data_IF_319390860426
#
_entry.id   IF_319390860426
#
_cell.length_a   1.000
_cell.length_b   1.000
_cell.length_c   1.000
_cell.angle_alpha   90.00
_cell.angle_beta   90.00
_cell.angle_gamma   90.00
#
_symmetry.space_group_name_H-M   'P 1'
#
loop_
_entity.id
_entity.type
_entity.pdbx_description
1 polymer ?
#
# COMPACT_ATOMS: atom_id res chain seq x y z
N UNK A 1 7.03 -27.54 -3.89
CA UNK A 1 8.04 -26.87 -4.02
C UNK A 1 7.44 -25.80 -2.53
N UNK A 2 8.21 -25.67 -0.99
CA UNK A 2 7.58 -24.65 -0.22
C UNK A 2 8.25 -23.03 -0.52
N UNK A 3 7.96 -22.13 -0.23
CA UNK A 3 7.81 -20.92 -0.18
C UNK A 3 9.85 -20.70 0.44
N UNK A 4 10.11 -21.44 1.01
CA UNK A 4 11.24 -21.32 1.33
C UNK A 4 12.26 -21.51 0.32
N UNK A 5 12.34 -23.00 -0.19
CA UNK A 5 12.41 -23.38 -1.41
C UNK A 5 12.35 -22.74 -2.46
N UNK A 6 11.12 -22.39 -2.86
CA UNK A 6 11.21 -20.87 -4.25
C UNK A 6 12.10 -20.14 -4.21
N UNK A 7 12.18 -19.43 -3.38
CA UNK A 7 12.87 -18.19 -3.05
C UNK A 7 14.29 -18.69 -2.52
N UNK A 8 14.50 -19.86 -2.23
CA UNK A 8 15.94 -19.87 -2.16
C UNK A 8 16.70 -20.53 -3.65
N UNK A 9 15.69 -21.35 -4.55
CA UNK A 9 15.95 -21.59 -5.92
C UNK A 9 16.10 -20.33 -6.65
N UNK A 10 14.98 -19.16 -6.83
CA UNK A 10 14.85 -18.29 -7.33
C UNK A 10 16.47 -17.00 -7.07
N UNK A 11 16.63 -17.14 -5.76
CA UNK A 11 18.03 -16.08 -5.30
C UNK A 11 19.40 -16.78 -5.65
N UNK A 12 19.15 -18.26 -5.93
CA UNK A 12 20.28 -19.21 -6.55
C UNK A 12 20.82 -18.59 -8.09
N UNK A 13 19.17 -18.47 -8.76
CA UNK A 13 19.42 -18.35 -10.27
C UNK A 13 19.76 -17.32 -10.58
N UNK A 14 19.33 -16.05 -9.83
CA UNK A 14 19.25 -14.78 -10.03
C UNK A 14 20.37 -14.30 -9.74
N UNK A 15 20.91 -14.47 -8.53
CA UNK A 15 22.28 -14.06 -8.36
C UNK A 15 23.50 -15.01 -9.37
N UNK A 16 23.15 -15.52 -9.97
CA UNK A 16 23.74 -16.15 -11.18
C UNK A 16 23.96 -15.76 -12.70
N UNK A 17 22.46 -15.00 -12.95
CA UNK A 17 22.04 -14.39 -14.21
C UNK A 17 22.21 -13.49 -14.61
N UNK A 18 21.76 -11.88 -12.74
CA UNK A 18 21.66 -11.06 -13.76
C UNK A 18 23.29 -10.33 -13.28
N UNK A 19 23.72 -10.59 -12.22
CA UNK A 19 24.70 -9.57 -11.77
C UNK A 19 26.00 -10.84 -11.81
N UNK A 20 26.35 -11.76 -12.65
CA UNK A 20 27.79 -12.41 -12.10
C UNK A 20 28.91 -11.95 -12.23
N UNK A 21 28.96 -10.43 -12.71
CA UNK A 21 30.08 -10.00 -12.44
C UNK A 21 30.21 -7.99 -11.41
N UNK A 22 28.81 -8.61 -10.65
CA UNK A 22 28.53 -7.21 -9.75
C UNK A 22 29.68 -7.10 -9.13
N UNK A 23 30.74 -8.01 -8.55
CA UNK A 23 31.85 -7.10 -7.53
C UNK A 23 33.43 -7.24 -8.33
N UNK A 24 33.52 -8.10 -9.50
CA UNK A 24 34.51 -7.22 -10.71
C UNK A 24 34.11 -5.85 -10.95
N UNK A 25 32.82 -5.88 -11.21
CA UNK A 25 32.48 -4.36 -11.93
C UNK A 25 33.04 -3.33 -10.54
N UNK A 26 32.60 -3.23 -9.64
CA UNK A 26 32.50 -2.15 -8.55
C UNK A 26 33.40 -1.79 -8.24
N UNK A 27 34.23 -0.19 -7.61
CA UNK A 27 35.43 0.10 -7.35
C UNK A 27 35.29 -0.35 -5.82
N UNK A 28 34.65 -0.82 -5.44
CA UNK A 28 34.66 -0.61 -3.98
C UNK A 28 33.57 -2.16 -3.50
N UNK A 29 34.24 -2.79 -2.40
CA UNK A 29 32.93 -4.09 -1.96
C UNK A 29 31.97 -3.73 -1.38
N UNK A 30 31.11 -4.17 -1.74
CA UNK A 30 29.48 -4.42 -1.27
C UNK A 30 29.17 -4.07 0.23
N UNK A 31 28.71 -2.86 1.23
CA UNK A 31 28.33 -2.69 1.85
C UNK A 31 27.66 -4.23 2.63
N UNK A 32 26.80 -4.48 4.05
CA UNK A 32 25.48 -5.40 4.18
C UNK A 32 24.50 -4.79 3.78
N UNK A 33 24.29 -3.46 3.69
CA UNK A 33 23.45 -2.43 3.63
C UNK A 33 22.91 -1.98 1.67
N UNK A 34 24.18 -2.58 1.00
CA UNK A 34 23.92 -2.43 -0.08
C UNK A 34 23.77 -4.25 -0.67
N UNK A 35 24.18 -4.93 0.18
CA UNK A 35 23.97 -6.21 -0.66
C UNK A 35 22.47 -6.55 -0.17
N UNK A 36 21.91 -6.02 1.12
CA UNK A 36 20.33 -6.00 0.85
C UNK A 36 19.83 -5.35 0.10
N UNK A 37 19.95 -4.37 -0.40
CA UNK A 37 19.25 -3.43 -1.09
C UNK A 37 19.33 -4.64 -2.78
N UNK A 38 20.21 -5.15 -3.12
CA UNK A 38 20.79 -5.80 -3.93
C UNK A 38 19.51 -6.84 -4.23
N UNK A 39 19.41 -7.43 -3.02
CA UNK A 39 18.38 -8.69 -3.06
C UNK A 39 16.68 -8.43 -2.75
N UNK A 40 16.35 -6.81 -2.16
CA UNK A 40 15.38 -6.61 -2.35
C UNK A 40 15.01 -6.41 -3.65
N UNK A 41 15.72 -5.22 -4.87
CA UNK A 41 15.74 -5.08 -5.97
C UNK A 41 15.27 -6.02 -6.66
N UNK A 42 16.56 -7.28 -6.98
CA UNK A 42 16.36 -8.45 -7.32
C UNK A 42 14.91 -9.68 -7.13
N UNK A 43 14.61 -9.49 -6.24
CA UNK A 43 12.27 -9.97 -6.19
C UNK A 43 11.84 -8.75 -6.21
N UNK A 44 12.12 -7.57 -6.60
CA UNK A 44 11.22 -6.57 -6.94
C UNK A 44 10.77 -7.05 -8.39
N UNK A 45 11.98 -6.51 -9.19
CA UNK A 45 12.40 -6.48 -10.20
C UNK A 45 11.66 -5.35 -10.93
N UNK A 46 11.57 -4.35 -10.39
CA UNK A 46 10.39 -3.41 -10.95
C UNK A 46 10.38 -2.84 -12.25
N UNK A 47 11.29 -2.96 -13.09
CA UNK A 47 12.41 -2.77 -14.18
C UNK A 47 11.13 -3.49 -15.16
N UNK A 48 11.18 -4.96 -15.05
CA UNK A 48 9.84 -5.23 -15.63
C UNK A 48 8.92 -5.15 -16.18
N UNK A 49 7.90 -4.03 -15.22
CA UNK A 49 6.54 -3.47 -14.99
C UNK A 49 6.67 -2.14 -16.00
N UNK A 50 8.17 -1.15 -16.09
CA UNK A 50 8.11 -0.02 -16.77
C UNK A 50 7.37 0.07 -17.33
N UNK A 51 6.35 0.72 -18.23
CA UNK A 51 5.46 1.23 -19.18
C UNK A 51 6.93 1.71 -20.21
N UNK A 52 6.71 0.62 -21.31
CA UNK A 52 7.81 0.91 -22.28
C UNK A 52 7.48 1.97 -23.24
N UNK A 53 7.85 3.28 -22.90
CA UNK A 53 7.73 4.59 -23.90
C UNK A 53 8.49 4.98 -24.90
N UNK A 54 9.10 3.75 -25.73
CA UNK A 54 9.67 3.52 -26.72
C UNK A 54 9.06 3.60 -27.93
N UNK A 55 7.58 3.86 -28.07
CA UNK A 55 6.63 4.12 -28.89
C UNK A 55 6.47 5.68 -29.14
N UNK A 56 6.84 6.77 -28.48
CA UNK A 56 6.68 8.19 -28.13
C UNK A 56 7.53 9.12 -29.26
N UNK A 57 9.02 8.20 -29.45
CA UNK A 57 9.44 9.61 -29.69
C UNK A 57 10.38 9.15 -31.02
N UNK A 58 10.21 9.89 -32.08
CA UNK A 58 10.76 9.82 -33.54
C UNK A 58 11.33 11.50 -33.01
N UNK A 59 10.45 12.63 -32.65
CA UNK A 59 11.66 13.76 -32.41
C UNK A 59 11.72 14.16 -31.12
N UNK A 60 13.29 14.33 -30.74
CA UNK A 60 13.55 15.67 -29.68
C UNK A 60 14.42 14.70 -29.05
N UNK A 61 15.01 14.84 -27.41
CA UNK A 61 16.22 14.19 -26.67
C UNK A 61 15.68 13.20 -26.32
N UNK A 62 16.65 12.10 -26.56
CA UNK A 62 16.09 10.51 -25.61
C UNK A 62 15.42 10.67 -24.54
N UNK A 63 14.83 9.63 -23.64
CA UNK A 63 14.44 9.90 -22.16
C UNK A 63 15.13 8.84 -21.75
N UNK A 64 15.73 10.08 -20.77
CA UNK A 64 16.14 8.51 -19.97
C UNK A 64 15.78 7.07 -19.12
N UNK A 65 16.84 6.41 -19.04
CA UNK A 65 16.09 5.02 -18.64
C UNK A 65 14.87 5.26 -17.19
N UNK A 66 14.09 4.90 -17.47
CA UNK A 66 13.03 4.83 -16.72
C UNK A 66 13.23 3.39 -15.72
N UNK A 67 13.75 2.45 -16.11
CA UNK A 67 13.79 1.49 -15.25
C UNK A 67 15.11 1.78 -14.20
N UNK A 68 16.12 2.14 -14.58
CA UNK A 68 16.91 2.49 -13.36
C UNK A 68 16.47 3.79 -12.71
N UNK A 69 15.60 4.92 -12.90
CA UNK A 69 15.00 5.35 -12.08
C UNK A 69 13.78 4.92 -11.19
N UNK A 70 13.60 3.66 -11.59
CA UNK A 70 12.37 3.18 -11.06
C UNK A 70 12.99 1.81 -9.61
N UNK A 71 14.02 1.15 -10.44
CA UNK A 71 15.28 1.00 -8.88
C UNK A 71 15.94 2.37 -8.12
N UNK A 72 15.95 3.36 -8.54
CA UNK A 72 16.46 4.35 -7.64
C UNK A 72 15.32 4.72 -6.85
N UNK A 73 13.80 4.67 -7.02
CA UNK A 73 12.96 5.02 -6.65
C UNK A 73 12.57 3.75 -5.14
N UNK A 74 12.60 2.52 -5.69
CA UNK A 74 13.09 1.29 -4.67
C UNK A 74 14.13 1.78 -3.54
N UNK A 75 15.51 2.29 -3.94
CA UNK A 75 16.49 2.58 -3.06
C UNK A 75 16.28 3.74 -2.58
N UNK A 76 15.48 4.77 -3.05
CA UNK A 76 15.50 5.76 -1.68
C UNK A 76 14.22 5.22 -0.80
N UNK A 77 13.05 4.32 -0.83
CA UNK A 77 12.85 3.25 0.28
C UNK A 77 13.16 2.66 1.41
N UNK A 78 14.70 1.94 0.69
CA UNK A 78 15.41 0.77 1.34
C UNK A 78 16.25 1.80 2.44
N UNK A 79 16.63 3.13 1.69
CA UNK A 79 17.62 3.75 2.44
C UNK A 79 17.15 5.18 2.79
N UNK A 80 16.29 5.42 3.17
CA UNK A 80 15.03 5.74 3.78
C UNK A 80 15.14 7.96 3.53
N UNK A 81 15.25 8.22 2.49
CA UNK A 81 15.72 9.34 1.87
C UNK A 81 14.50 9.97 1.67
N UNK A 82 14.40 10.80 2.39
CA UNK A 82 13.13 11.96 2.51
C UNK A 82 12.87 12.62 1.30
N UNK A 83 13.80 12.97 0.46
CA UNK A 83 13.73 13.91 -0.89
C UNK A 83 14.34 13.06 -1.96
N UNK A 84 14.06 13.74 -3.00
CA UNK A 84 14.56 13.26 -4.47
C UNK A 84 15.84 14.08 -4.52
N UNK A 85 16.20 15.16 -3.84
CA UNK A 85 17.27 16.14 -4.18
C UNK A 85 18.58 14.80 -3.55
N UNK A 86 18.19 14.49 -1.81
CA UNK A 86 18.90 13.62 -1.23
C UNK A 86 19.82 12.50 -2.08
N UNK A 87 18.27 11.37 -2.43
CA UNK A 87 18.49 10.46 -2.98
C UNK A 87 19.58 10.90 -4.74
N UNK A 88 19.55 12.03 -5.33
CA UNK A 88 20.65 12.32 -6.73
C UNK A 88 21.38 12.68 -5.62
N UNK A 89 21.70 13.21 -5.30
CA UNK A 89 22.85 13.71 -4.42
C UNK A 89 23.82 12.29 -4.37
N UNK A 90 23.27 11.40 -3.03
CA UNK A 90 24.12 10.26 -3.07
C UNK A 90 24.20 9.32 -4.43
N UNK A 91 23.41 8.96 -5.29
CA UNK A 91 23.62 8.18 -6.60
C UNK A 91 24.84 9.16 -7.03
N UNK A 92 25.43 10.50 -6.93
CA UNK A 92 26.33 10.86 -7.63
C UNK A 92 27.49 11.22 -6.74
N UNK A 93 27.33 10.62 -5.79
CA UNK A 93 28.33 10.38 -4.03
C UNK A 93 29.34 9.43 -4.31
N UNK A 94 27.77 8.22 -4.22
CA UNK A 94 28.57 7.19 -4.06
C UNK A 94 28.23 6.07 -5.37
N UNK A 95 29.74 5.44 -5.83
CA UNK A 95 29.54 4.54 -6.80
C UNK A 95 28.64 3.41 -6.96
N UNK A 96 29.24 2.70 -5.82
CA UNK A 96 28.24 1.54 -5.57
C UNK A 96 26.69 1.94 -5.61
N UNK A 97 25.96 2.60 -5.33
CA UNK A 97 24.62 3.01 -5.14
C UNK A 97 23.89 3.23 -6.44
N UNK A 98 24.87 3.71 -7.06
CA UNK A 98 24.38 4.75 -8.72
C UNK A 98 24.57 3.25 -9.71
N UNK A 99 25.46 2.12 -9.74
CA UNK A 99 25.79 1.15 -10.02
C UNK A 99 24.37 0.12 -10.34
N UNK A 100 24.01 -0.49 -8.49
CA UNK A 100 22.91 -0.92 -8.63
C UNK A 100 21.70 -0.01 -8.87
N UNK A 101 21.40 0.71 -9.12
CA UNK A 101 20.48 1.62 -9.60
C UNK A 101 20.45 1.76 -11.30
N UNK A 102 21.49 0.84 -11.83
CA UNK A 102 21.27 1.26 -13.68
C UNK A 102 22.28 2.06 -13.91
N UNK A 103 22.84 3.25 -13.44
CA UNK A 103 23.41 4.54 -13.91
C UNK A 103 25.00 4.08 -14.15
N UNK A 104 25.60 4.14 -15.40
CA UNK A 104 27.18 3.79 -15.28
C UNK A 104 28.04 4.37 -14.97
N UNK A 105 27.92 5.67 -15.30
CA UNK A 105 28.87 7.21 -14.84
C UNK A 105 27.86 8.14 -14.19
N UNK A 106 28.28 9.20 -13.25
CA UNK A 106 28.26 10.44 -12.60
C UNK A 106 26.90 10.86 -13.56
N UNK A 107 27.56 11.65 -15.09
CA UNK A 107 26.50 12.02 -15.95
C UNK A 107 25.26 11.81 -15.93
N UNK A 108 25.23 10.39 -15.79
CA UNK A 108 23.86 9.44 -15.93
C UNK A 108 22.96 9.98 -15.60
N UNK A 109 23.31 10.37 -13.71
CA UNK A 109 22.11 10.44 -13.15
C UNK A 109 21.69 11.23 -13.77
N UNK A 110 20.17 11.23 -13.46
CA UNK A 110 18.87 12.47 -13.91
C UNK A 110 19.02 13.27 -13.00
N UNK A 111 18.53 14.84 -13.90
CA UNK A 111 18.01 16.06 -12.96
C UNK A 111 17.09 15.71 -11.92
N UNK A 112 16.45 16.08 -11.16
CA UNK A 112 15.26 16.32 -9.99
C UNK A 112 13.92 16.25 -10.83
N UNK A 113 14.65 17.48 -11.66
CA UNK A 113 12.83 17.28 -12.90
C UNK A 113 12.51 16.23 -13.74
N UNK A 114 13.80 15.59 -14.22
CA UNK A 114 13.57 14.67 -14.72
C UNK A 114 13.16 13.35 -13.97
N UNK A 115 13.32 13.16 -12.77
CA UNK A 115 12.85 12.28 -11.63
C UNK A 115 11.66 12.34 -11.20
N UNK A 116 10.99 13.85 -10.64
CA UNK A 116 10.10 14.22 -10.71
C UNK A 116 8.52 13.85 -12.08
N UNK A 117 9.33 14.10 -13.54
CA UNK A 117 8.72 13.38 -14.54
C UNK A 117 8.47 11.87 -14.65
N UNK A 118 9.36 11.21 -14.44
CA UNK A 118 9.28 9.70 -14.45
C UNK A 118 8.43 9.39 -13.26
N UNK A 119 8.40 9.77 -12.22
CA UNK A 119 7.84 9.45 -11.11
C UNK A 119 6.24 9.61 -10.88
N UNK A 120 5.91 11.11 -11.75
CA UNK A 120 4.50 11.28 -12.80
C UNK A 120 3.85 10.33 -13.25
N UNK A 121 4.81 9.65 -14.22
CA UNK A 121 4.43 8.52 -15.37
C UNK A 121 4.16 7.83 -14.36
N UNK A 122 5.35 6.76 -13.67
CA UNK A 122 4.88 5.62 -12.90
C UNK A 122 3.37 6.13 -12.04
N UNK A 123 3.22 7.46 -11.75
CA UNK A 123 2.09 7.48 -10.44
C UNK A 123 0.40 7.01 -11.59
N UNK A 124 0.79 7.51 -12.50
CA UNK A 124 -0.72 7.70 -13.48
C UNK A 124 -0.48 6.19 -14.22
N UNK A 125 0.54 5.34 -14.03
CA UNK A 125 0.12 3.99 -14.72
C UNK A 125 0.17 3.36 -13.57
N UNK A 126 0.21 3.16 -12.56
CA UNK A 126 -0.42 2.52 -11.08
C UNK A 126 0.75 1.70 -11.24
N UNK A 127 2.24 1.83 -11.73
CA UNK A 127 3.42 1.10 -11.80
C UNK A 127 3.49 0.33 -10.14
N UNK A 128 3.31 1.14 -9.09
CA UNK A 128 3.62 0.26 -7.66
C UNK A 128 2.18 -0.91 -7.33
N UNK A 129 1.48 -1.07 -7.86
CA UNK A 129 0.48 -1.67 -7.00
C UNK A 129 0.44 -2.68 -8.31
N UNK A 130 1.10 -2.56 -9.68
CA UNK A 130 0.93 -3.69 -10.25
C UNK A 130 2.15 -4.74 -10.12
N UNK A 131 3.37 -3.87 -9.80
CA UNK A 131 4.35 -4.61 -9.22
C UNK A 131 4.30 -5.11 -7.82
N UNK A 132 3.12 -4.56 -6.88
CA UNK A 132 2.42 -5.64 -5.47
C UNK A 132 1.59 -7.21 -6.01
N UNK A 133 0.91 -6.40 -7.11
CA UNK A 133 0.16 -7.56 -6.95
C UNK A 133 0.62 -8.66 -8.11
N UNK A 134 1.64 -8.59 -8.60
CA UNK A 134 2.58 -9.36 -9.19
C UNK A 134 3.40 -10.31 -7.97
N UNK A 135 3.88 -9.41 -7.12
CA UNK A 135 4.55 -10.14 -6.33
C UNK A 135 3.76 -11.11 -5.07
N UNK A 136 2.73 -10.32 -5.18
CA UNK A 136 1.80 -11.16 -3.83
C UNK A 136 1.23 -12.58 -4.32
N UNK A 137 0.70 -12.66 -5.78
CA UNK A 137 0.35 -13.13 -6.41
C UNK A 137 1.43 -14.60 -7.12
N UNK A 138 2.98 -14.38 -7.42
CA UNK A 138 4.17 -15.20 -7.20
C UNK A 138 4.18 -15.54 -6.36
N UNK A 139 4.23 -14.74 -5.04
CA UNK A 139 4.74 -15.57 -3.79
C UNK A 139 3.70 -16.13 -2.61
N UNK A 140 2.88 -15.88 -3.04
CA UNK A 140 1.76 -15.83 -1.66
C UNK A 140 0.54 -16.58 -2.61
N UNK A 141 0.24 -16.72 -4.08
CA UNK A 141 -0.80 -16.98 -4.99
C UNK A 141 -1.08 -18.58 -4.75
N UNK A 142 -0.12 -19.43 -4.28
CA UNK A 142 -0.51 -20.76 -3.77
C UNK A 142 -0.67 -21.30 -2.53
N UNK A 143 -0.40 -20.26 -1.77
CA UNK A 143 -0.58 -20.23 -0.19
C UNK A 143 -1.39 -20.06 0.39
N UNK A 144 -2.28 -21.18 1.16
CA UNK A 144 -3.65 -20.98 2.13
C UNK A 144 -2.93 -20.03 3.22
N UNK A 145 -3.28 -18.98 3.53
CA UNK A 145 -3.18 -18.27 4.16
C UNK A 145 -4.34 -17.72 5.56
N UNK A 146 -3.48 -18.41 7.19
CA UNK A 146 -4.22 -18.28 8.28
C UNK A 146 -5.25 -17.13 8.36
N UNK A 147 -4.95 -15.64 8.75
CA UNK A 147 -5.46 -14.51 8.82
C UNK A 147 -4.86 -13.56 8.02
N UNK A 148 -6.16 -12.96 7.71
CA UNK A 148 -5.46 -11.36 6.92
C UNK A 148 -6.12 -10.01 8.24
N UNK A 149 -5.03 -9.33 8.72
CA UNK A 149 -5.44 -8.15 9.25
C UNK A 149 -5.69 -7.09 8.79
N UNK A 150 -6.90 -6.48 8.65
CA UNK A 150 -7.69 -5.25 7.88
C UNK A 150 -6.92 -4.23 9.24
N UNK A 151 -6.56 -3.10 8.96
CA UNK A 151 -6.34 -1.92 9.36
C UNK A 151 -5.45 -0.47 8.83
N UNK A 152 -5.72 0.45 9.28
CA UNK A 152 -5.37 1.97 8.57
C UNK A 152 -4.54 2.57 8.93
N UNK A 153 -3.82 3.20 8.45
CA UNK A 153 -2.94 4.09 9.15
C UNK A 153 -2.98 6.25 8.35
N UNK A 154 -3.46 6.93 9.06
CA UNK A 154 -2.82 8.43 9.02
C UNK A 154 -1.59 8.38 8.43
N UNK A 155 -1.73 9.01 6.86
CA UNK A 155 -1.16 9.34 6.14
C UNK A 155 -0.64 11.44 5.96
N UNK A 156 0.23 12.15 6.43
CA UNK A 156 0.50 13.34 6.69
C UNK A 156 0.71 14.03 4.81
N UNK A 157 -0.26 14.84 4.18
CA UNK A 157 0.06 15.16 2.88
C UNK A 157 0.51 16.35 3.44
N UNK A 158 1.32 17.26 2.10
CA UNK A 158 2.00 18.19 1.88
C UNK A 158 1.24 19.21 1.30
N UNK A 159 -0.22 19.27 1.41
CA UNK A 159 -1.21 19.62 0.37
C UNK A 159 -2.09 20.49 1.44
N UNK A 160 -2.69 21.01 1.13
CA UNK A 160 -3.92 22.07 2.03
C UNK A 160 -5.13 20.97 1.79
N UNK A 161 -5.66 20.84 2.92
CA UNK A 161 -7.17 20.20 2.87
C UNK A 161 -7.80 20.88 1.91
N UNK A 162 -8.94 20.45 0.92
CA UNK A 162 -9.94 20.43 0.12
C UNK A 162 -11.14 20.77 0.81
N UNK A 163 -11.41 22.32 0.71
CA UNK A 163 -12.87 22.98 1.05
C UNK A 163 -13.71 21.83 0.93
N UNK A 164 -14.50 21.38 1.40
CA UNK A 164 -15.70 21.03 1.65
C UNK A 164 -16.54 22.05 1.23
N UNK A 165 -17.69 21.58 0.03
CA UNK A 165 -18.80 22.64 -0.74
C UNK A 165 -19.60 22.14 0.48
N UNK A 166 -20.10 23.18 1.17
CA UNK A 166 -21.19 22.54 1.70
C UNK A 166 -22.95 22.87 1.26
N UNK A 167 -22.98 20.84 0.74
CA UNK A 167 -24.64 20.88 -0.06
C UNK A 167 -25.40 21.77 0.42
N UNK A 168 -26.24 22.56 0.26
CA UNK A 168 -27.21 22.50 0.93
C UNK A 168 -27.90 21.63 1.57
N UNK A 169 -28.00 21.31 2.37
CA UNK A 169 -28.94 19.81 3.34
C UNK A 169 -30.54 20.26 3.02
N UNK A 170 -30.99 20.17 2.14
CA UNK A 170 -32.43 20.18 2.16
C UNK A 170 -33.16 19.24 3.79
N UNK A 171 -33.38 20.08 4.81
CA UNK A 171 -33.78 19.68 5.83
C UNK A 171 -35.18 18.67 5.47
N UNK A 172 -34.35 17.49 5.87
CA UNK A 172 -35.45 16.36 6.14
C UNK A 172 -36.50 16.46 7.30
N UNK A 173 -37.84 16.54 6.44
CA UNK A 173 -39.05 16.37 7.54
C UNK A 173 -38.87 15.77 8.68
N UNK A 174 -38.79 15.88 9.82
CA UNK A 174 -38.81 14.75 11.05
C UNK A 174 -39.73 14.38 11.39
N UNK A 175 -40.51 13.50 11.67
CA UNK A 175 -41.53 13.14 12.01
C UNK A 175 -42.65 12.10 10.93
N UNK A 176 -43.57 11.38 11.47
CA UNK A 176 -44.60 10.47 10.51
C UNK A 176 -44.79 11.11 9.84
N UNK A 177 -44.65 11.05 8.09
CA UNK A 177 -45.18 11.31 7.48
C UNK A 177 -46.89 11.62 7.23
N UNK A 178 -47.21 12.82 6.58
CA UNK A 178 -48.92 13.01 6.55
C UNK A 178 -49.84 11.85 5.84
N UNK A 179 -51.20 11.43 6.32
CA UNK A 179 -51.61 10.65 5.83
C UNK A 179 -51.24 10.91 3.90
N UNK A 180 -50.67 10.38 3.11
CA UNK A 180 -50.99 10.67 1.70
C UNK A 180 -49.53 11.17 0.89
N UNK A 181 -48.97 11.16 2.23
CA UNK A 181 -47.19 11.77 1.87
C UNK A 181 -46.29 10.19 1.62
N UNK A 182 -46.23 10.13 0.27
CA UNK A 182 -45.18 9.19 -0.60
C UNK A 182 -43.57 9.75 0.17
N UNK A 183 -43.07 9.24 0.81
CA UNK A 183 -41.49 9.51 0.89
C UNK A 183 -40.91 9.00 -0.08
N UNK A 184 -39.41 8.91 -0.73
CA UNK A 184 -38.97 8.47 -1.39
C UNK A 184 -38.01 8.02 -0.47
N UNK A 185 -37.51 6.03 -1.12
CA UNK A 185 -37.09 5.44 -0.01
C UNK A 185 -35.52 6.60 0.16
N UNK A 186 -34.71 5.77 1.37
CA UNK A 186 -33.22 6.15 1.45
C UNK A 186 -32.40 5.79 0.40
N UNK A 187 -31.99 6.38 0.11
CA UNK A 187 -30.35 6.00 -0.57
C UNK A 187 -29.91 4.78 -0.13
N UNK A 188 -29.70 3.92 -0.79
CA UNK A 188 -28.70 2.92 -0.29
C UNK A 188 -27.71 3.29 0.21
N UNK A 189 -26.74 2.47 1.33
CA UNK A 189 -25.77 3.17 2.16
C UNK A 189 -24.74 2.43 1.08
N UNK A 190 -23.43 3.08 1.23
CA UNK A 190 -21.96 2.87 0.54
C UNK A 190 -21.63 1.41 0.56
N UNK A 191 -21.89 0.86 1.91
CA UNK A 191 -21.96 -0.35 2.11
C UNK A 191 -22.82 -1.81 1.62
N UNK A 192 -23.91 -0.96 0.94
CA UNK A 192 -25.08 -1.92 0.59
C UNK A 192 -24.60 -1.78 -1.21
N UNK A 193 -24.23 -1.18 -1.71
CA UNK A 193 -23.89 -0.73 -3.04
C UNK A 193 -22.44 -1.32 -3.22
N UNK A 194 -21.35 -1.44 -2.56
CA UNK A 194 -20.12 -1.84 -2.70
C UNK A 194 -19.91 -3.02 -2.79
N UNK A 195 -21.32 -4.13 -1.71
CA UNK A 195 -21.16 -5.46 -2.07
C UNK A 195 -21.70 -5.80 -3.51
N UNK A 196 -22.96 -5.41 -4.25
CA UNK A 196 -23.05 -5.96 -5.87
C UNK A 196 -21.58 -5.24 -6.65
N UNK A 197 -20.88 -3.83 -6.73
CA UNK A 197 -19.86 -3.43 -7.30
C UNK A 197 -18.91 -4.76 -7.17
N UNK A 198 -17.70 -4.18 -8.59
CA UNK A 198 -16.33 -4.72 -8.06
C UNK A 198 -15.66 -3.76 -7.52
N UNK A 199 -14.21 -4.47 -7.01
CA UNK A 199 -13.47 -3.81 -6.65
C UNK A 199 -13.21 -2.30 -6.49
N UNK A 200 -12.66 -2.79 -8.02
CA UNK A 200 -12.37 -1.06 -8.72
C UNK A 200 -13.45 -0.28 -9.04
N UNK A 201 -14.61 -0.30 -9.17
CA UNK A 201 -15.75 0.28 -8.98
C UNK A 201 -15.80 1.06 -7.92
N UNK A 202 -15.61 -0.08 -6.96
CA UNK A 202 -16.38 0.69 -5.26
C UNK A 202 -15.12 1.71 -5.03
N UNK A 203 -13.72 1.25 -5.46
CA UNK A 203 -12.58 2.14 -4.81
C UNK A 203 -12.72 3.67 -6.14
N UNK A 204 -12.96 3.94 -6.96
CA UNK A 204 -13.30 4.77 -7.91
C UNK A 204 -14.26 5.44 -6.83
N UNK A 205 -15.28 4.94 -6.90
CA UNK A 205 -16.17 5.67 -5.85
C UNK A 205 -15.69 6.40 -4.62
N UNK A 206 -14.67 5.78 -4.02
CA UNK A 206 -13.91 6.34 -2.65
C UNK A 206 -13.47 7.87 -2.55
N UNK A 207 -13.58 8.94 -1.73
CA UNK A 207 -13.02 10.30 -1.87
C UNK A 207 -11.36 10.05 -1.51
N UNK A 208 -10.76 10.38 -2.62
CA UNK A 208 -9.07 10.35 -2.38
C UNK A 208 -8.68 11.63 -2.24
N UNK A 209 -9.06 12.75 -2.23
CA UNK A 209 -8.67 14.09 -2.12
C UNK A 209 -8.23 14.61 -0.73
N UNK A 210 -7.04 15.37 -0.54
CA UNK A 210 -6.62 15.56 0.73
C UNK A 210 -7.35 16.39 1.42
N UNK A 211 -8.30 15.87 2.73
CA UNK A 211 -8.70 16.80 3.25
C UNK A 211 -8.41 16.45 5.06
N UNK A 212 -8.98 16.75 6.08
CA UNK A 212 -8.67 16.85 7.56
C UNK A 212 -9.04 15.30 7.73
N UNK A 213 -8.51 14.40 8.61
CA UNK A 213 -8.64 13.45 9.48
C UNK A 213 -8.47 13.27 11.23
N UNK A 214 -9.53 12.95 11.50
CA UNK A 214 -10.22 13.00 13.80
C UNK A 214 -9.40 11.78 13.76
N UNK A 215 -9.18 11.70 14.56
CA UNK A 215 -9.11 10.03 15.76
C UNK A 215 -8.90 10.20 16.78
N UNK A 216 -9.57 9.62 17.90
CA UNK A 216 -9.01 9.64 19.43
C UNK A 216 -7.97 8.84 19.95
N UNK A 217 -6.85 9.10 20.45
CA UNK A 217 -5.77 8.29 20.57
C UNK A 217 -5.96 7.05 22.01
N UNK A 218 -5.28 6.38 22.32
CA UNK A 218 -5.98 5.52 23.06
C UNK A 218 -5.66 6.22 24.85
N UNK A 219 -5.43 7.71 25.06
CA UNK A 219 -5.35 8.53 26.12
C UNK A 219 -6.68 9.16 25.82
N UNK A 220 -7.26 9.23 25.20
CA UNK A 220 -8.46 9.96 24.99
C UNK A 220 -9.24 11.24 24.23
N UNK A 221 -7.41 11.85 23.46
CA UNK A 221 -7.48 13.30 22.91
C UNK A 221 -7.60 13.09 21.62
N UNK A 222 -8.39 14.00 21.12
CA UNK A 222 -8.98 13.74 19.65
C UNK A 222 -7.22 14.63 19.06
N UNK A 223 -6.51 13.41 18.28
CA UNK A 223 -5.32 14.11 17.12
C UNK A 223 -6.14 14.23 16.08
N UNK A 224 -5.79 15.08 14.97
CA UNK A 224 -6.36 15.67 13.80
C UNK A 224 -4.41 15.82 12.97
N UNK A 225 -5.23 15.53 11.47
CA UNK A 225 -4.31 15.73 10.65
C UNK A 225 -4.82 16.04 9.03
N UNK A 226 -4.33 16.91 8.35
CA UNK A 226 -4.30 17.26 7.28
C UNK A 226 -4.06 16.35 6.12
N UNK A 227 -4.36 15.50 5.42
CA UNK A 227 -3.80 14.36 4.48
C UNK A 227 -4.93 13.51 4.00
N UNK A 228 -4.04 12.31 4.00
CA UNK A 228 -4.89 10.26 3.64
C UNK A 228 -5.34 9.62 4.49
N UNK A 229 -5.37 8.81 4.18
CA UNK A 229 -5.33 7.22 5.41
C UNK A 229 -5.52 6.20 3.85
N UNK A 230 -3.91 5.41 4.66
CA UNK A 230 -3.83 4.22 3.63
C UNK A 230 -4.47 3.10 4.47
N UNK A 231 -5.07 2.19 3.83
CA UNK A 231 -5.83 0.97 4.53
C UNK A 231 -4.61 0.00 3.76
N UNK A 232 -4.59 -1.15 4.55
CA UNK A 232 -3.70 -2.72 4.38
C UNK A 232 -4.38 -3.23 5.18
N UNK A 233 -4.07 -4.40 3.62
CA UNK A 233 -4.28 -5.93 4.48
C UNK A 233 -2.60 -6.70 4.25
N UNK A 234 -2.81 -7.49 5.62
CA UNK A 234 -1.58 -7.52 5.97
C UNK A 234 -1.55 -9.23 6.56
N UNK A 235 -1.13 -10.39 5.87
CA UNK A 235 -1.01 -11.48 6.55
C UNK A 235 -0.28 -11.63 8.23
N UNK A 236 -0.18 -12.94 8.58
CA UNK A 236 0.29 -13.39 9.52
C UNK A 236 1.48 -13.10 9.47
N UNK A 237 2.64 -13.13 8.97
CA UNK A 237 3.85 -12.97 8.59
C UNK A 237 4.48 -11.29 8.39
N UNK A 238 3.20 -10.62 8.40
CA UNK A 238 3.60 -9.43 8.04
C UNK A 238 4.07 -9.10 6.76
N UNK A 239 3.42 -9.40 5.64
CA UNK A 239 3.47 -9.43 4.28
C UNK A 239 2.25 -8.48 3.97
N UNK A 240 2.28 -7.13 3.52
CA UNK A 240 0.90 -6.83 2.86
C UNK A 240 0.76 -7.23 1.52
N UNK A 241 -0.39 -7.09 1.76
CA UNK A 241 -1.38 -8.02 0.43
C UNK A 241 -2.42 -7.13 -0.38
N UNK A 242 -2.96 -6.07 0.16
CA UNK A 242 -3.52 -4.96 -0.40
C UNK A 242 -3.43 -3.44 -0.25
N UNK A 243 -3.35 -2.65 -0.73
CA UNK A 243 -3.15 -1.27 0.10
C UNK A 243 -4.42 -0.36 -0.71
N UNK A 244 -4.97 0.47 -0.20
CA UNK A 244 -5.80 1.32 -0.93
C UNK A 244 -5.95 2.76 0.08
N UNK A 245 -5.70 3.72 -0.96
CA UNK A 245 -5.63 5.15 -0.19
C UNK A 245 -7.00 6.07 -0.43
N UNK A 246 -7.38 6.83 0.84
CA UNK A 246 -8.47 7.31 0.78
C UNK A 246 -8.00 8.67 1.64
N UNK A 247 -9.46 9.81 1.21
CA UNK A 247 -9.39 10.83 2.19
C UNK A 247 -9.45 10.90 3.53
N UNK A 248 -8.57 11.54 4.15
CA UNK A 248 -8.19 11.10 5.55
C UNK A 248 -9.67 11.06 6.93
N UNK A 249 -10.55 11.63 6.00
CA UNK A 249 -12.12 12.02 6.65
C UNK A 249 -12.91 10.44 6.30
N UNK A 250 -12.02 9.42 5.53
CA UNK A 250 -13.69 8.40 5.04
C UNK A 250 -13.29 7.41 6.09
N UNK A 251 -14.03 6.69 6.90
CA UNK A 251 -14.25 6.06 7.43
C UNK A 251 -13.49 4.73 7.45
N UNK A 252 -13.48 3.90 8.23
CA UNK A 252 -12.03 2.32 8.12
C UNK A 252 -13.01 1.32 7.45
N UNK A 253 -14.29 1.16 8.10
CA UNK A 253 -15.35 0.33 7.44
C UNK A 253 -15.91 0.78 5.99
N UNK A 254 -15.99 1.72 5.30
CA UNK A 254 -16.48 2.30 4.04
C UNK A 254 -15.41 1.74 3.14
N UNK A 255 -13.96 1.10 3.68
CA UNK A 255 -12.84 0.74 2.53
C UNK A 255 -12.64 -1.24 2.90
N UNK A 256 -13.37 -1.66 3.67
CA UNK A 256 -13.43 -2.74 4.09
C UNK A 256 -13.76 -3.76 2.59
N UNK A 257 -14.73 -3.20 2.17
CA UNK A 257 -15.79 -4.56 1.20
C UNK A 257 -14.90 -4.24 -0.10
N UNK A 258 -14.45 -3.36 -0.71
CA UNK A 258 -13.27 -3.47 -1.93
C UNK A 258 -11.98 -3.75 -2.04
N UNK A 259 -11.42 -3.23 0.03
CA UNK A 259 -9.88 -4.44 0.29
C UNK A 259 -10.37 -5.37 0.36
N UNK A 260 -11.36 -6.39 0.89
CA UNK A 260 -11.72 -7.40 0.93
C UNK A 260 -11.60 -8.35 -0.24
N UNK A 261 -12.36 -7.79 -1.73
CA UNK A 261 -12.93 -8.31 -2.78
C UNK A 261 -10.85 -8.10 -3.41
N UNK A 262 -10.51 -7.08 -2.91
CA UNK A 262 -8.62 -7.31 -3.75
C UNK A 262 -7.83 -8.22 -3.20
N UNK A 263 -8.01 -8.24 -1.95
CA UNK A 263 -7.28 -9.38 -1.09
C UNK A 263 -7.42 -10.46 -1.68
N UNK A 264 -9.01 -11.89 -1.45
CA UNK A 264 -9.69 -12.74 -2.64
C UNK A 264 -9.43 -12.76 -3.47
N UNK A 265 -9.30 -11.37 -4.50
CA UNK A 265 -8.39 -11.86 -5.94
C UNK A 265 -7.26 -12.16 -6.37
N UNK A 266 -6.42 -12.29 -4.90
CA UNK A 266 -4.96 -12.23 -5.23
C UNK A 266 -4.42 -13.98 -4.41
N UNK A 267 -4.79 -14.01 -3.33
CA UNK A 267 -4.74 -15.29 -2.44
C UNK A 267 -5.76 -15.59 -1.54
N UNK A 268 -6.13 -17.14 -1.36
CA UNK A 268 -6.47 -17.89 -0.28
C UNK A 268 -6.51 -17.56 1.19
N UNK A 269 -7.27 -17.13 1.94
CA UNK A 269 -7.10 -16.96 3.18
C UNK A 269 -8.51 -17.28 4.18
N UNK A 270 -8.42 -18.04 5.49
CA UNK A 270 -9.24 -18.56 6.13
C UNK A 270 -10.16 -17.27 7.12
N UNK A 271 -9.23 -16.23 7.75
CA UNK A 271 -9.89 -15.51 8.85
C UNK A 271 -9.46 -14.11 7.85
N UNK A 272 -10.84 -13.04 8.63
CA UNK A 272 -10.79 -11.60 8.19
C UNK A 272 -10.45 -11.14 9.61
N UNK A 273 -9.21 -10.59 10.15
CA UNK A 273 -9.53 -10.10 11.73
C UNK A 273 -9.40 -8.61 11.43
N UNK A 274 -10.40 -7.97 12.11
CA UNK A 274 -10.94 -6.19 11.97
C UNK A 274 -11.07 -5.83 13.54
N UNK A 275 -10.89 -4.54 13.99
CA UNK A 275 -11.16 -3.74 14.79
C UNK A 275 -12.43 -3.29 14.81
N UNK A 276 -13.06 -2.39 15.99
CA UNK A 276 -14.33 -2.33 16.21
C UNK A 276 -14.63 -0.89 15.51
N UNK A 277 -13.68 -0.46 14.79
CA UNK A 277 -14.51 0.68 13.80
C UNK A 277 -14.99 -0.47 12.94
N UNK A 278 -14.99 -1.53 12.13
CA UNK A 278 -15.47 -2.59 11.05
C UNK A 278 -16.88 -3.09 11.66
N UNK A 279 -17.11 -2.70 12.61
CA UNK A 279 -18.05 -3.92 13.15
C UNK A 279 -19.20 -3.21 12.48
N UNK A 280 -19.74 -3.93 11.66
CA UNK A 280 -21.00 -3.73 10.49
C UNK A 280 -21.66 -4.72 9.77
N UNK A 281 -22.69 -5.07 9.90
CA UNK A 281 -23.37 -6.28 9.38
C UNK A 281 -23.04 -6.33 7.70
N UNK A 282 -23.03 -5.49 7.07
CA UNK A 282 -22.32 -6.07 5.53
C UNK A 282 -21.51 -6.28 5.30
N UNK A 283 -20.24 -5.99 6.76
CA UNK A 283 -18.66 -6.49 6.48
C UNK A 283 -18.80 -8.00 7.38
N UNK A 284 -19.52 -8.28 8.21
CA UNK A 284 -19.65 -10.07 8.46
C UNK A 284 -19.82 -10.86 7.44
N UNK A 285 -21.17 -10.49 6.71
CA UNK A 285 -21.81 -10.76 5.37
C UNK A 285 -21.04 -10.57 4.16
N UNK A 286 -19.92 -9.83 3.61
CA UNK A 286 -19.29 -9.89 2.72
C UNK A 286 -18.37 -10.80 3.09
N UNK A 287 -17.31 -10.74 4.34
CA UNK A 287 -16.08 -11.62 4.98
C UNK A 287 -16.88 -13.18 4.42
N UNK A 288 -17.86 -13.39 5.44
CA UNK A 288 -19.20 -14.76 5.07
C UNK A 288 -19.50 -15.00 3.65
N UNK A 289 -19.79 -14.22 2.49
CA UNK A 289 -19.84 -14.87 1.51
C UNK A 289 -18.75 -14.84 0.48
N UNK A 290 -17.43 -14.36 0.51
CA UNK A 290 -16.17 -14.59 0.01
C UNK A 290 -15.77 -15.99 0.67
N UNK A 291 -15.81 -16.80 1.18
CA UNK A 291 -15.62 -18.12 1.92
C UNK A 291 -15.26 -17.55 3.34
N UNK A 292 -14.69 -16.50 3.84
CA UNK A 292 -14.02 -16.14 4.91
C UNK A 292 -14.50 -16.12 6.27
N UNK A 293 -13.95 -16.44 7.37
CA UNK A 293 -14.60 -15.94 8.92
C UNK A 293 -14.18 -14.99 9.29
N UNK A 294 -15.29 -13.67 9.77
CA UNK A 294 -14.84 -12.62 9.67
C UNK A 294 -14.27 -12.61 11.46
N UNK A 295 -13.32 -11.91 11.85
CA UNK A 295 -13.37 -12.15 13.95
C UNK A 295 -12.97 -10.19 13.73
N UNK A 296 -14.45 -10.04 14.25
CA UNK A 296 -14.33 -8.08 14.14
C UNK A 296 -14.54 -8.43 15.77
N UNK A 297 -14.08 -6.68 16.49
CA UNK A 297 -13.62 -6.88 17.86
C UNK A 297 -15.58 -5.47 17.94
N UNK A 298 -16.26 -6.33 18.45
CA UNK A 298 -17.78 -5.18 18.87
C UNK A 298 -17.23 -4.46 18.91
N UNK A 299 -18.19 -3.28 18.44
CA UNK A 299 -18.75 -1.92 18.98
C UNK A 299 -19.22 -1.95 20.09
N UNK A 300 -18.83 -1.06 21.23
CA UNK A 300 -19.51 -0.75 22.57
C UNK A 300 -20.88 -0.07 22.66
N UNK A 301 -21.28 0.69 21.47
CA UNK A 301 -22.21 1.81 21.26
C UNK A 301 -23.42 1.12 21.27
N UNK A 302 -23.66 1.80 22.59
CA UNK A 302 -25.35 1.20 23.10
C UNK A 302 -25.62 0.01 23.46
N UNK A 303 -24.75 -1.28 23.49
CA UNK A 303 -25.20 -2.20 23.87
C UNK A 303 -24.01 -2.55 24.40
N UNK A 304 -24.72 -4.08 25.19
CA UNK A 304 -23.64 -4.88 26.51
C UNK A 304 -22.56 -5.53 25.33
N UNK A 305 -21.23 -5.71 25.52
CA UNK A 305 -20.35 -6.29 24.55
C UNK A 305 -20.17 -7.55 25.31
N UNK A 306 -20.40 -8.35 23.91
CA UNK A 306 -20.14 -9.96 24.03
C UNK A 306 -19.04 -10.09 23.66
N UNK A 307 -18.23 -10.29 24.60
CA UNK A 307 -16.89 -10.92 25.01
C UNK A 307 -16.45 -11.66 23.93
N UNK A 308 -15.43 -12.06 23.37
CA UNK A 308 -15.00 -13.51 22.32
C UNK A 308 -15.01 -14.08 22.34
N UNK A 309 -15.23 -15.62 21.84
CA UNK A 309 -14.88 -16.95 22.26
C UNK A 309 -13.31 -16.71 23.01
N UNK A 310 -12.88 -17.79 23.76
CA UNK A 310 -11.24 -17.87 23.49
C UNK A 310 -10.76 -18.50 22.49
N UNK A 311 -10.93 -19.13 22.16
CA UNK A 311 -10.58 -19.23 20.37
C UNK A 311 -10.07 -18.46 19.26
N UNK A 312 -11.22 -17.29 19.34
CA UNK A 312 -11.76 -16.51 18.65
C UNK A 312 -10.63 -15.23 19.03
N UNK A 313 -10.84 -14.94 20.63
CA UNK A 313 -9.84 -13.67 20.93
C UNK A 313 -8.18 -14.24 20.60
N UNK A 314 -7.72 -15.59 20.86
CA UNK A 314 -6.65 -15.79 20.70
C UNK A 314 -6.08 -16.03 18.82
N UNK A 315 -6.80 -15.92 17.92
CA UNK A 315 -6.76 -15.57 16.68
C UNK A 315 -6.64 -14.21 16.31
N UNK A 316 -7.72 -13.19 16.87
CA UNK A 316 -7.50 -11.85 17.00
C UNK A 316 -6.44 -11.15 17.52
N UNK A 317 -5.32 -12.30 18.47
CA UNK A 317 -4.27 -11.67 18.68
C UNK A 317 -3.11 -11.25 16.91
N UNK A 318 -3.36 -11.96 16.25
CA UNK A 318 -2.72 -11.95 14.87
C UNK A 318 -3.17 -10.55 14.49
N UNK A 319 -3.67 -9.66 14.58
CA UNK A 319 -4.03 -8.85 14.18
C UNK A 319 -3.25 -7.58 14.21
N UNK A 320 -1.72 -7.74 15.48
CA UNK A 320 -0.78 -6.68 15.56
C UNK A 320 -0.43 -6.88 14.49
N UNK A 321 -0.14 -7.97 13.27
CA UNK A 321 0.64 -8.00 12.66
C UNK A 321 0.51 -6.28 11.55
N UNK A 322 -0.62 -6.24 11.27
CA UNK A 322 -1.36 -4.78 10.27
C UNK A 322 -0.65 -3.47 11.16
N UNK A 323 -0.55 -3.95 12.63
CA UNK A 323 -0.27 -2.38 13.57
C UNK A 323 1.64 -2.58 13.52
N UNK A 324 2.50 -3.44 13.10
CA UNK A 324 3.86 -3.99 12.68
C UNK A 324 3.88 -3.10 11.69
N UNK A 325 3.00 -3.72 10.37
CA UNK A 325 3.29 -3.48 9.26
C UNK A 325 3.24 -2.00 8.53
N UNK A 326 2.31 -0.93 9.45
CA UNK A 326 1.73 0.19 9.60
C UNK A 326 3.13 1.23 9.97
N UNK A 327 3.83 0.61 11.44
CA UNK A 327 4.82 0.90 11.99
C UNK A 327 5.91 1.31 11.02
N UNK A 328 6.81 -0.30 10.77
CA UNK A 328 7.74 -0.38 9.69
C UNK A 328 7.39 0.83 8.15
N UNK A 329 6.23 0.52 7.62
CA UNK A 329 6.09 1.54 6.35
C UNK A 329 6.74 2.96 6.83
N UNK A 330 5.57 3.25 7.94
CA UNK A 330 6.43 4.99 8.38
C UNK A 330 7.34 4.78 8.31
N UNK A 331 8.39 4.39 9.69
CA UNK A 331 9.87 4.01 10.34
C UNK A 331 11.04 3.67 9.48
N UNK A 332 10.64 2.71 8.64
CA UNK A 332 11.71 2.08 7.92
C UNK A 332 11.60 2.47 6.76
N UNK A 333 10.73 2.72 5.64
CA UNK A 333 10.48 2.56 4.30
C UNK A 333 9.31 4.04 3.60
N UNK A 334 9.55 4.81 4.33
CA UNK A 334 9.34 6.57 3.93
C UNK A 334 7.93 6.96 4.14
N UNK A 335 6.92 5.95 4.64
CA UNK A 335 5.60 6.47 4.85
C UNK A 335 5.71 7.78 5.90
N UNK A 336 6.59 7.86 6.44
CA UNK A 336 6.17 8.76 7.32
C UNK A 336 5.99 10.35 6.55
N UNK A 337 7.07 9.94 5.32
CA UNK A 337 7.57 11.28 4.86
C UNK A 337 7.30 11.88 3.25
N UNK A 338 5.85 11.87 3.33
CA UNK A 338 5.76 12.13 1.53
C UNK A 338 5.88 13.85 1.37
N UNK A 339 6.66 13.88 0.51
CA UNK A 339 7.08 14.69 0.02
C UNK A 339 6.41 15.35 -1.14
N UNK A 340 5.56 14.49 -1.76
CA UNK A 340 4.89 14.63 -2.68
C UNK A 340 3.27 14.92 -2.74
N UNK A 341 2.42 15.73 -3.69
CA UNK A 341 1.42 16.33 -3.72
C UNK A 341 0.27 15.37 -4.80
N UNK A 342 -0.79 15.17 -4.41
CA UNK A 342 -1.84 14.60 -5.36
C UNK A 342 -1.97 12.89 -4.88
N UNK A 343 -3.34 12.46 -4.47
CA UNK A 343 -3.51 10.84 -4.24
C UNK A 343 -2.63 10.11 -5.32
N UNK A 344 -2.85 10.09 -6.42
CA UNK A 344 -1.88 9.40 -7.17
C UNK A 344 -0.25 9.18 -7.15
N UNK A 345 0.28 10.42 -6.57
CA UNK A 345 1.55 9.91 -6.28
C UNK A 345 2.07 9.63 -5.21
N UNK A 346 0.43 10.56 -3.72
CA UNK A 346 0.94 10.10 -2.99
C UNK A 346 0.95 8.29 -2.67
N UNK A 347 -0.11 7.89 -3.30
CA UNK A 347 -0.04 6.46 -3.62
C UNK A 347 0.96 5.80 -3.91
N UNK A 348 1.65 6.27 -5.16
CA UNK A 348 2.76 5.60 -5.65
C UNK A 348 4.06 5.78 -4.98
N UNK A 349 4.03 6.93 -4.14
CA UNK A 349 5.28 6.87 -3.14
C UNK A 349 5.35 5.44 -2.01
N UNK A 350 4.10 5.26 -1.55
CA UNK A 350 3.49 4.76 -0.29
C UNK A 350 4.01 2.96 -1.11
N UNK A 351 3.29 3.42 -2.17
CA UNK A 351 3.51 1.96 -2.93
C UNK A 351 5.12 1.49 -2.91
N UNK A 352 6.34 2.11 -3.28
CA UNK A 352 7.21 1.76 -3.38
C UNK A 352 7.73 2.01 -1.87
N UNK A 353 7.31 2.03 -0.71
CA UNK A 353 7.71 1.30 0.27
C UNK A 353 7.01 0.29 0.65
N UNK A 354 5.67 -0.27 0.25
CA UNK A 354 5.74 -1.36 0.33
C UNK A 354 5.53 -2.17 -0.01
N UNK A 355 6.22 -1.83 -1.47
CA UNK A 355 7.20 -2.91 -2.22
C UNK A 355 8.77 -3.33 -0.91
N UNK A 356 9.44 -2.26 -0.90
CA UNK A 356 10.39 -2.19 -0.14
C UNK A 356 10.33 -3.48 1.06
N UNK A 357 8.92 -2.87 1.93
CA UNK A 357 8.84 -3.56 2.89
C UNK A 357 8.08 -5.23 2.59
N UNK A 358 7.37 -5.62 1.64
CA UNK A 358 7.50 -6.25 1.56
C UNK A 358 8.50 -7.72 0.53
N UNK A 359 9.19 -7.09 0.08
CA UNK A 359 10.67 -7.86 -0.44
C UNK A 359 11.65 -7.80 0.70
N UNK A 360 12.05 -7.26 1.97
CA UNK A 360 12.47 -7.06 2.88
C UNK A 360 11.55 -8.18 4.17
N UNK A 361 10.49 -8.23 4.47
CA UNK A 361 9.76 -8.95 5.07
C UNK A 361 9.63 -10.32 4.75
N UNK A 362 9.31 -10.57 3.36
CA UNK A 362 10.02 -12.31 2.83
C UNK A 362 11.39 -12.49 2.55
N UNK A 363 12.19 -11.58 2.63
CA UNK A 363 13.33 -12.33 3.26
C UNK A 363 13.85 -12.62 4.71
N UNK A 364 13.25 -11.92 5.64
CA UNK A 364 13.29 -12.55 6.37
C UNK A 364 12.72 -13.54 7.30
N UNK A 365 11.40 -13.83 6.94
CA UNK A 365 10.32 -15.20 6.72
C UNK A 365 11.27 -16.29 6.37
N UNK A 366 11.75 -15.79 4.97
CA UNK A 366 12.38 -17.20 4.32
C UNK A 366 14.08 -17.50 4.81
N UNK A 367 14.67 -16.64 5.61
CA UNK A 367 15.52 -16.71 6.06
C UNK A 367 17.04 -16.54 5.01
N UNK A 368 16.63 -15.70 4.03
CA UNK A 368 17.46 -15.68 3.06
C UNK A 368 18.27 -14.12 3.17
#
# INVERSE_FOLDING_TARGET
>A
MKLKERISWLMGTIQQSLFPHLDECLPVPLTEREKHLVKILELIQVEKFVPNCASRQWLGRPIKEREAIARAFVAKAVCKYQHTSSLRNELQSTPNLRFICGFARRRDVPSEATFSRAFGEFAKAGLGVVVHDALVKEHLGTELIGHVSRDSTAIVGREKPSKKIKRAMVAKKKGRPAKGDIRQPPEPKRLDLQRTQSAEEAICLLPSVCDRGVKRNAKGYTETWNGFKLHIDVNDCGLPLSAVLTSASVHDSQVAIPLMKLTSGKVDYCYDLMDAAYDAAQLWEQSRELGHVPIIDRNPRRKEVVPMAPHEAKRYNERTASERCNSRLKEDFGGRSVMVRGPQKVMMHLMFGLLALFADQLLKVTGC
#
